data_IF_994632137887
#
_entry.id   IF_994632137887
#
_cell.length_a   1.000
_cell.length_b   1.000
_cell.length_c   1.000
_cell.angle_alpha   90.00
_cell.angle_beta   90.00
_cell.angle_gamma   90.00
#
_symmetry.space_group_name_H-M   'P 1'
#
loop_
_entity.id
_entity.type
_entity.pdbx_description
1 polymer ?
#
# COMPACT_ATOMS: atom_id res chain seq x y z
N UNK A 1 11.70 -7.02 4.41
CA UNK A 1 10.80 -7.33 5.50
C UNK A 1 12.40 -7.56 6.33
N UNK A 2 12.29 -6.84 7.95
CA UNK A 2 13.28 -6.47 8.76
C UNK A 2 13.31 -8.10 8.96
N UNK A 3 14.87 -8.68 9.24
CA UNK A 3 15.35 -9.78 9.63
C UNK A 3 14.33 -10.48 11.35
N UNK A 4 14.36 -11.61 11.31
CA UNK A 4 13.85 -12.24 12.46
C UNK A 4 14.54 -11.83 13.69
N UNK A 5 13.80 -12.04 14.69
CA UNK A 5 14.13 -11.10 15.95
C UNK A 5 13.73 -9.59 15.85
N UNK A 6 14.07 -9.22 14.73
CA UNK A 6 13.77 -7.39 14.33
C UNK A 6 12.26 -6.71 15.85
N UNK A 7 12.46 -6.10 16.28
CA UNK A 7 11.35 -5.81 16.72
C UNK A 7 10.33 -4.84 16.02
N UNK A 8 10.59 -4.39 14.55
CA UNK A 8 10.07 -3.95 14.22
C UNK A 8 9.47 -5.08 12.68
N UNK A 9 9.61 -6.09 13.21
CA UNK A 9 9.52 -7.43 11.89
C UNK A 9 7.82 -7.45 11.87
N UNK A 10 7.17 -7.15 13.27
CA UNK A 10 5.53 -8.11 12.97
C UNK A 10 5.00 -6.71 12.84
N UNK A 11 5.54 -5.15 13.03
CA UNK A 11 4.85 -3.83 12.14
C UNK A 11 4.90 -4.05 10.88
N UNK A 12 5.99 -4.85 10.55
CA UNK A 12 6.32 -4.71 9.12
C UNK A 12 5.54 -5.48 7.75
N UNK A 13 5.50 -6.85 8.76
CA UNK A 13 4.37 -7.60 8.13
C UNK A 13 3.32 -7.14 8.22
N UNK A 14 2.63 -7.24 9.13
CA UNK A 14 1.22 -6.49 9.10
C UNK A 14 1.09 -5.35 8.01
N UNK A 15 1.65 -4.41 8.04
CA UNK A 15 1.84 -3.72 6.78
C UNK A 15 1.78 -4.16 5.27
N UNK A 16 2.37 -5.12 5.25
CA UNK A 16 2.85 -5.71 4.07
C UNK A 16 1.17 -6.07 3.93
N UNK A 17 0.87 -6.80 4.64
CA UNK A 17 -0.82 -7.81 4.45
C UNK A 17 -2.09 -6.58 4.05
N UNK A 18 -1.79 -5.54 4.88
CA UNK A 18 -2.82 -4.46 4.62
C UNK A 18 -2.21 -3.61 3.05
N UNK A 19 -1.25 -3.71 2.62
CA UNK A 19 -1.34 -2.98 1.24
C UNK A 19 -1.71 -4.07 0.29
N UNK A 20 -0.81 -5.60 0.50
CA UNK A 20 -1.68 -6.80 -0.39
C UNK A 20 -3.04 -6.90 -0.66
N UNK A 21 -3.73 -6.89 0.38
CA UNK A 21 -5.30 -6.63 0.28
C UNK A 21 -5.76 -5.38 -0.17
N UNK A 22 -5.07 -4.13 0.14
CA UNK A 22 -5.75 -3.17 -0.76
C UNK A 22 -5.29 -2.85 -2.10
N UNK A 23 -3.97 -3.93 -2.91
CA UNK A 23 -3.45 -3.93 -3.99
C UNK A 23 -4.27 -5.01 -4.72
N UNK A 24 -5.05 -5.71 -4.20
CA UNK A 24 -5.72 -7.01 -4.56
C UNK A 24 -6.74 -6.14 -5.69
N UNK A 25 -7.33 -4.80 -5.26
CA UNK A 25 -8.39 -4.24 -5.91
C UNK A 25 -7.76 -2.68 -6.77
N UNK A 26 -6.88 -2.96 -6.89
CA UNK A 26 -6.41 -1.15 -7.52
C UNK A 26 -7.04 -1.42 -8.67
N UNK A 27 -7.05 0.34 -8.72
CA UNK A 27 -8.16 0.49 -10.19
C UNK A 27 -7.35 0.26 -11.21
N UNK A 28 -6.05 0.47 -11.54
CA UNK A 28 -5.36 -0.47 -12.97
C UNK A 28 -5.22 -1.40 -12.90
N UNK A 29 -5.31 -2.19 -13.77
CA UNK A 29 -4.99 -3.96 -13.56
C UNK A 29 -3.35 -3.92 -14.54
N UNK A 30 -2.91 -2.15 -15.01
CA UNK A 30 -1.96 -2.30 -15.96
C UNK A 30 -0.88 -2.13 -14.83
N UNK A 31 -0.86 -1.00 -13.40
CA UNK A 31 -0.07 -0.91 -12.88
C UNK A 31 0.99 -2.15 -11.92
N UNK A 32 0.76 -3.06 -11.84
CA UNK A 32 1.27 -4.25 -11.21
C UNK A 32 1.30 -3.96 -9.66
N UNK A 33 0.43 -3.60 -8.68
CA UNK A 33 1.23 -2.88 -7.49
C UNK A 33 1.17 -4.26 -6.87
N UNK A 34 1.05 -5.06 -6.99
CA UNK A 34 1.40 -6.62 -5.97
C UNK A 34 2.95 -6.70 -6.18
N UNK A 35 3.15 -6.98 -7.90
CA UNK A 35 4.97 -7.15 -8.02
C UNK A 35 5.63 -6.03 -7.56
N UNK A 36 5.02 -4.35 -7.40
CA UNK A 36 6.12 -3.47 -6.65
C UNK A 36 6.24 -3.80 -5.19
N UNK A 37 4.81 -4.07 -5.04
CA UNK A 37 4.58 -4.26 -2.84
C UNK A 37 5.75 -5.24 -3.02
N UNK A 38 6.05 -6.69 -3.28
CA UNK A 38 7.17 -7.75 -3.45
C UNK A 38 8.47 -6.99 -3.55
N UNK A 39 8.99 -6.03 -4.70
CA UNK A 39 9.91 -6.01 -5.06
C UNK A 39 10.00 -4.81 -3.79
N UNK A 40 9.56 -4.23 -3.43
CA UNK A 40 9.88 -3.10 -2.42
C UNK A 40 9.99 -3.77 -1.16
N UNK A 41 9.80 -4.97 -0.80
CA UNK A 41 9.72 -5.41 0.59
C UNK A 41 10.97 -6.40 0.42
N UNK A 42 11.42 -7.06 -0.58
CA UNK A 42 12.19 -8.12 -0.78
C UNK A 42 13.73 -6.90 -0.96
N UNK A 43 13.72 -5.79 -1.96
CA UNK A 43 15.04 -5.25 -1.66
C UNK A 43 15.05 -4.09 -0.29
N UNK A 44 14.50 -3.99 0.40
CA UNK A 44 14.68 -3.49 1.91
C UNK A 44 14.65 -4.70 2.97
N UNK A 45 14.73 -6.03 2.83
CA UNK A 45 14.88 -7.24 3.59
C UNK A 45 16.35 -7.12 4.67
N UNK A 46 17.29 -6.79 4.11
CA UNK A 46 18.51 -6.69 4.53
C UNK A 46 18.30 -5.09 5.53
N UNK A 47 17.53 -4.52 5.86
CA UNK A 47 17.58 -3.62 6.72
C UNK A 47 17.58 -3.61 8.34
N UNK A 48 18.50 -3.28 8.95
CA UNK A 48 18.69 -3.79 10.50
C UNK A 48 18.69 -2.55 11.08
N UNK A 49 18.72 -1.03 10.83
CA UNK A 49 18.39 -0.13 11.46
C UNK A 49 16.97 0.33 11.73
N UNK A 50 16.63 0.50 12.26
CA UNK A 50 15.57 0.94 13.20
C UNK A 50 15.44 1.90 12.62
N UNK A 51 16.20 3.61 12.41
CA UNK A 51 15.28 4.22 11.54
C UNK A 51 14.95 4.29 10.19
N UNK A 52 16.00 3.64 9.46
CA UNK A 52 15.82 3.10 8.08
C UNK A 52 13.87 3.01 7.72
N UNK A 53 14.32 1.43 9.16
CA UNK A 53 12.87 0.55 8.21
C UNK A 53 12.18 1.45 9.13
N UNK A 54 11.84 2.34 9.91
CA UNK A 54 10.92 3.31 10.24
C UNK A 54 10.41 3.80 8.96
N UNK A 55 11.35 4.88 8.68
CA UNK A 55 11.40 5.99 7.62
C UNK A 55 10.61 5.07 6.64
N UNK A 56 10.60 3.43 6.15
CA UNK A 56 10.15 2.59 4.96
C UNK A 56 8.66 2.39 5.27
N UNK A 57 8.42 2.17 7.02
CA UNK A 57 7.04 2.42 7.02
C UNK A 57 6.02 3.45 7.23
N UNK A 58 6.57 4.46 7.50
CA UNK A 58 6.13 5.68 6.81
C UNK A 58 5.64 5.70 5.36
N UNK A 59 6.43 5.72 4.23
CA UNK A 59 6.50 5.64 3.28
C UNK A 59 5.68 4.50 2.89
N UNK A 60 5.31 3.26 3.31
CA UNK A 60 4.04 2.28 3.09
C UNK A 60 3.12 2.60 3.87
N UNK A 61 2.64 3.85 5.01
CA UNK A 61 1.86 4.21 5.02
C UNK A 61 1.25 5.46 4.45
N UNK A 62 1.71 6.09 4.19
CA UNK A 62 2.14 7.46 2.84
C UNK A 62 1.05 6.65 1.42
N UNK A 63 2.04 5.42 0.75
CA UNK A 63 1.36 4.62 -0.42
C UNK A 63 -0.19 4.01 0.21
N UNK A 64 -0.44 3.59 1.31
CA UNK A 64 -1.78 3.16 1.72
C UNK A 64 -2.86 4.49 1.57
N UNK A 65 -2.61 5.21 2.26
CA UNK A 65 -3.58 6.69 2.25
C UNK A 65 -3.83 6.73 0.93
N UNK A 66 -3.06 7.22 0.26
CA UNK A 66 -3.01 7.52 -1.26
C UNK A 66 -4.02 6.14 -2.04
N UNK A 67 -3.73 4.92 -1.59
CA UNK A 67 -4.48 4.10 -2.38
C UNK A 67 -5.73 3.86 -2.12
N UNK A 68 -5.90 4.28 -0.56
CA UNK A 68 -7.53 4.39 -0.11
C UNK A 68 -7.86 5.53 -0.80
N UNK A 69 -7.58 6.33 -1.17
CA UNK A 69 -7.84 8.00 -1.78
C UNK A 69 -8.35 7.40 -2.94
N UNK A 70 -7.48 6.65 -4.01
CA UNK A 70 -7.95 6.64 -5.44
C UNK A 70 -9.24 5.53 -5.33
N UNK A 71 -9.27 4.54 -4.21
CA UNK A 71 -10.86 4.07 -4.17
C UNK A 71 -12.23 5.04 -3.81
N UNK A 72 -11.63 5.99 -3.25
CA UNK A 72 -12.58 6.68 -2.89
C UNK A 72 -13.06 7.62 -4.05
N UNK A 73 -12.07 8.41 -4.62
CA UNK A 73 -12.50 8.95 -6.24
C UNK A 73 -12.60 8.08 -7.45
N UNK A 74 -12.63 6.88 -7.15
CA UNK A 74 -13.19 6.21 -7.79
C UNK A 74 -14.79 6.03 -7.62
N UNK A 75 -14.63 5.36 -6.36
CA UNK A 75 -16.40 5.60 -5.82
C UNK A 75 -17.16 6.72 -6.22
N UNK A 76 -16.57 8.34 -6.29
CA UNK A 76 -17.03 9.07 -6.21
C UNK A 76 -17.09 9.62 -7.57
N UNK A 77 -16.31 8.99 -8.41
CA UNK A 77 -16.74 9.46 -9.95
C UNK A 77 -17.97 8.44 -10.41
N UNK A 78 -18.15 7.16 -9.83
CA UNK A 78 -19.16 6.06 -10.63
C UNK A 78 -20.61 7.12 -10.18
N UNK A 79 -20.33 7.32 -8.95
CA UNK A 79 -21.39 8.08 -8.28
C UNK A 79 -21.72 9.41 -8.89
N UNK A 80 -21.20 9.96 -9.06
CA UNK A 80 -21.64 11.68 -9.84
C UNK A 80 -22.07 11.23 -11.32
N UNK A 81 -21.49 10.40 -12.03
CA UNK A 81 -21.81 10.07 -13.54
C UNK A 81 -23.32 9.13 -13.09
N UNK A 82 -23.76 8.73 -12.25
CA UNK A 82 -25.28 7.88 -12.22
C UNK A 82 -26.18 8.89 -11.50
N UNK A 83 -25.73 10.08 -11.00
CA UNK A 83 -26.77 10.78 -9.98
C UNK A 83 -27.14 12.09 -10.73
N UNK A 84 -25.48 12.98 -11.29
CA UNK A 84 -25.47 13.91 -12.17
C UNK A 84 -25.55 14.19 -13.72
N UNK A 85 -26.27 12.96 -14.11
CA UNK A 85 -26.58 13.37 -15.78
C UNK A 85 -27.67 13.83 -16.15
N UNK A 86 -28.72 13.76 -14.91
CA UNK A 86 -30.25 13.82 -15.24
C UNK A 86 -30.40 15.54 -14.92
N UNK A 87 -29.38 16.27 -14.62
CA UNK A 87 -29.45 17.52 -14.62
C UNK A 87 -28.93 18.40 -15.93
#
# INVERSE_FOLDING_TARGET
>A
MPPLGHPLRARAIGMYKELHRLGREYPDPNYNFLGKLRGMFARNAHLTDEKEINAKLVLAEFVKKETETLYKLKKYRTMRRRYLKDD
#
